data_IF_950470886562
#
_entry.id   IF_950470886562
#
_cell.length_a   1.000
_cell.length_b   1.000
_cell.length_c   1.000
_cell.angle_alpha   90.00
_cell.angle_beta   90.00
_cell.angle_gamma   90.00
#
_symmetry.space_group_name_H-M   'P 1'
#
loop_
_entity.id
_entity.type
_entity.pdbx_description
1 polymer ?
#
# COMPACT_ATOMS: atom_id res chain seq x y z
N UNK A 1 -0.85 -27.93 16.18
CA UNK A 1 -1.41 -26.68 15.76
C UNK A 1 -0.64 -25.86 17.14
N UNK A 2 -0.44 -24.53 16.92
CA UNK A 2 -0.18 -23.68 17.55
C UNK A 2 -1.51 -22.40 18.11
N UNK A 3 -1.55 -22.17 19.27
CA UNK A 3 -2.31 -21.45 19.49
C UNK A 3 -2.43 -20.17 20.46
N UNK A 4 -1.87 -19.23 19.71
CA UNK A 4 -1.25 -18.27 20.31
C UNK A 4 -2.19 -16.86 21.04
N UNK A 5 -2.07 -17.29 22.11
CA UNK A 5 -2.82 -16.56 23.27
C UNK A 5 -2.33 -15.19 23.35
N UNK A 6 -2.75 -13.61 23.19
CA UNK A 6 -2.52 -12.60 23.80
C UNK A 6 -3.39 -12.14 24.87
N UNK A 7 -2.34 -11.39 25.73
CA UNK A 7 -2.71 -10.81 26.55
C UNK A 7 -2.64 -8.95 26.65
N UNK A 8 -3.65 -8.25 27.09
CA UNK A 8 -3.38 -6.75 27.04
C UNK A 8 -4.24 -6.25 28.27
N UNK A 9 -3.14 -5.94 29.13
CA UNK A 9 -3.54 -5.08 30.35
C UNK A 9 -3.66 -3.68 30.04
N UNK A 10 -4.70 -2.79 30.93
CA UNK A 10 -4.82 -1.31 29.99
C UNK A 10 -6.06 -0.62 30.69
N UNK A 11 -5.47 0.45 32.00
CA UNK A 11 -6.33 0.67 32.71
C UNK A 11 -7.40 -0.38 33.61
N UNK A 12 -6.77 -1.12 34.14
CA UNK A 12 -7.33 -2.54 34.99
C UNK A 12 -8.17 -3.39 34.22
N UNK A 13 -8.33 -3.34 32.86
CA UNK A 13 -9.00 -4.01 31.84
C UNK A 13 -8.27 -4.93 31.30
N UNK A 14 -8.45 -6.30 31.41
CA UNK A 14 -7.52 -7.39 30.96
C UNK A 14 -8.20 -7.65 29.69
N UNK A 15 -8.08 -7.56 28.49
CA UNK A 15 -8.26 -8.50 27.06
C UNK A 15 -7.63 -9.80 26.93
N UNK A 16 -8.10 -10.36 26.76
CA UNK A 16 -7.50 -11.72 26.31
C UNK A 16 -8.05 -12.24 25.20
N UNK A 17 -7.34 -12.76 23.96
CA UNK A 17 -7.68 -12.66 22.73
C UNK A 17 -6.60 -14.04 21.96
N UNK A 18 -7.04 -14.84 20.82
CA UNK A 18 -6.22 -15.64 20.31
C UNK A 18 -5.92 -14.87 19.01
N UNK A 19 -4.52 -15.24 18.55
CA UNK A 19 -3.69 -14.64 17.74
C UNK A 19 -4.48 -15.42 16.29
N UNK A 20 -5.15 -14.95 15.34
CA UNK A 20 -5.79 -15.88 14.29
C UNK A 20 -4.75 -15.64 12.95
N UNK A 21 -3.71 -14.39 13.03
CA UNK A 21 -2.92 -13.57 12.01
C UNK A 21 -1.78 -14.40 11.62
N UNK A 22 -0.92 -14.70 13.20
CA UNK A 22 0.69 -14.86 13.12
C UNK A 22 1.28 -13.54 13.15
N UNK A 23 1.67 -13.67 11.77
CA UNK A 23 3.16 -12.59 11.14
C UNK A 23 1.96 -11.23 11.17
N UNK A 24 2.17 -10.22 11.59
CA UNK A 24 2.19 -8.87 11.30
C UNK A 24 1.57 -8.32 10.03
N UNK A 25 -0.12 -7.74 10.32
CA UNK A 25 -0.98 -7.48 8.88
C UNK A 25 -0.14 -6.93 7.99
N UNK A 26 0.87 -5.92 8.11
CA UNK A 26 1.74 -5.03 7.42
C UNK A 26 2.40 -5.63 6.25
N UNK A 27 2.37 -7.06 6.86
CA UNK A 27 3.38 -8.07 5.79
C UNK A 27 2.23 -8.23 4.66
N UNK A 28 2.29 -7.74 3.68
CA UNK A 28 1.39 -8.42 2.39
C UNK A 28 1.90 -9.71 2.07
N UNK A 29 3.36 -9.92 2.24
CA UNK A 29 3.78 -11.18 1.15
C UNK A 29 4.96 -10.26 -0.30
N UNK A 30 4.58 -9.74 -0.66
CA UNK A 30 5.28 -8.23 -1.94
C UNK A 30 6.29 -7.94 -1.15
N UNK A 31 6.84 -7.29 -0.43
CA UNK A 31 8.49 -6.81 -0.15
C UNK A 31 8.85 -7.55 0.52
N UNK A 32 9.71 -8.19 -0.42
CA UNK A 32 11.13 -8.67 0.06
C UNK A 32 12.35 -8.36 0.34
N UNK A 33 12.49 -6.55 -0.40
CA UNK A 33 13.82 -6.09 0.07
C UNK A 33 13.29 -5.04 0.76
N UNK A 34 13.67 -4.39 1.61
CA UNK A 34 12.76 -3.37 1.94
C UNK A 34 13.80 -1.83 2.17
N UNK A 35 13.80 -0.83 1.71
CA UNK A 35 14.43 0.62 1.47
C UNK A 35 14.78 0.56 3.68
N UNK A 36 15.64 1.81 3.29
CA UNK A 36 15.97 2.28 5.31
C UNK A 36 13.85 3.12 5.15
N UNK A 37 13.80 2.37 6.65
CA UNK A 37 12.70 2.83 7.35
C UNK A 37 11.37 3.12 6.18
N UNK A 38 10.98 2.31 4.92
CA UNK A 38 10.04 2.48 4.80
C UNK A 38 8.63 2.21 5.51
N UNK A 39 7.32 3.10 4.79
CA UNK A 39 5.73 3.34 5.65
C UNK A 39 5.49 1.59 5.68
N UNK A 40 4.85 1.41 6.45
CA UNK A 40 4.04 0.05 6.71
C UNK A 40 3.00 -0.12 5.75
N UNK A 41 2.89 -1.15 4.93
CA UNK A 41 1.62 -1.50 4.03
C UNK A 41 0.66 -0.65 4.72
N UNK A 42 0.13 -1.27 6.02
CA UNK A 42 -1.15 -0.69 6.81
C UNK A 42 -1.54 0.64 6.97
N UNK A 43 -0.11 1.27 7.12
CA UNK A 43 -0.50 2.65 7.42
C UNK A 43 -0.42 3.15 5.98
N UNK A 44 0.05 3.18 4.84
CA UNK A 44 -0.11 3.30 3.71
C UNK A 44 -1.62 3.49 3.28
N UNK A 45 -2.13 1.84 3.18
CA UNK A 45 -3.47 1.87 2.80
C UNK A 45 -4.80 2.57 3.71
N UNK A 46 -4.15 2.65 5.28
CA UNK A 46 -5.14 3.66 5.43
C UNK A 46 -4.96 5.22 5.32
N UNK A 47 -3.84 5.99 4.61
CA UNK A 47 -3.47 7.02 4.51
C UNK A 47 -4.27 7.53 3.37
N UNK A 48 -4.60 6.38 2.27
CA UNK A 48 -5.24 5.85 1.01
C UNK A 48 -6.25 6.21 0.85
N UNK A 49 -7.33 5.40 1.89
CA UNK A 49 -8.52 5.23 2.77
C UNK A 49 -9.22 6.65 2.97
N UNK A 50 -8.63 7.48 3.96
CA UNK A 50 -8.46 8.82 4.56
C UNK A 50 -8.59 10.09 3.46
N UNK A 51 -8.48 9.51 2.36
CA UNK A 51 -8.26 10.85 1.00
C UNK A 51 -9.68 9.91 0.16
N UNK A 52 -10.19 11.79 -0.47
CA UNK A 52 -11.04 11.03 -1.24
C UNK A 52 -10.47 10.39 -2.41
N UNK A 53 -9.63 10.12 -2.91
CA UNK A 53 -9.00 9.51 -3.84
C UNK A 53 -9.94 8.12 -4.54
N UNK A 54 -9.53 7.78 -5.84
CA UNK A 54 -10.67 6.82 -6.23
C UNK A 54 -9.55 6.37 -7.61
N UNK A 55 -9.91 5.20 -8.47
CA UNK A 55 -9.46 4.63 -9.64
C UNK A 55 -9.54 5.64 -10.76
N UNK A 56 -10.36 6.96 -10.89
CA UNK A 56 -10.97 7.04 -11.55
C UNK A 56 -9.80 8.58 -11.92
N UNK A 57 -8.93 9.09 -10.74
CA UNK A 57 -8.06 9.89 -10.75
C UNK A 57 -6.99 9.54 -10.11
N UNK A 58 -6.05 10.35 -10.79
CA UNK A 58 -4.45 10.31 -10.62
C UNK A 58 -3.93 10.25 -9.40
N UNK A 59 -3.04 9.39 -9.11
CA UNK A 59 -2.32 9.18 -7.69
C UNK A 59 -0.66 9.43 -8.16
N UNK A 60 -0.05 10.19 -7.36
CA UNK A 60 1.15 10.18 -7.30
C UNK A 60 2.27 10.48 -6.07
N UNK A 61 3.00 9.59 -6.04
CA UNK A 61 4.23 9.46 -5.32
C UNK A 61 5.53 9.55 -5.46
N UNK A 62 5.71 11.41 -5.30
CA UNK A 62 7.19 11.64 -5.79
C UNK A 62 8.63 11.84 -4.96
N UNK A 63 8.44 10.57 -3.79
CA UNK A 63 9.29 10.40 -3.16
C UNK A 63 8.79 8.42 -2.80
N UNK A 64 8.24 7.55 -4.00
CA UNK A 64 8.11 6.82 -3.73
C UNK A 64 8.73 5.05 -3.24
N UNK A 65 10.66 5.75 -2.75
CA UNK A 65 11.02 4.83 -2.49
C UNK A 65 10.95 3.27 -3.05
N UNK A 66 10.63 2.17 -2.07
CA UNK A 66 10.52 0.94 -2.34
C UNK A 66 8.48 0.68 -2.97
N UNK A 67 7.91 1.75 -3.31
CA UNK A 67 6.76 1.74 -4.01
C UNK A 67 5.29 1.46 -3.05
N UNK A 68 5.78 1.67 -1.51
CA UNK A 68 4.44 1.00 -0.57
C UNK A 68 3.27 1.87 -1.25
N UNK A 69 2.99 3.51 -1.17
CA UNK A 69 1.89 3.77 -1.61
C UNK A 69 0.94 3.56 -3.59
N UNK A 70 1.94 3.73 -4.07
CA UNK A 70 1.71 3.15 -5.46
C UNK A 70 0.62 1.61 -5.68
N UNK A 71 1.74 0.72 -4.98
CA UNK A 71 1.32 -0.94 -4.79
C UNK A 71 -0.14 -0.80 -3.92
N UNK A 72 -0.45 -0.07 -2.93
CA UNK A 72 -1.37 -0.26 -2.37
C UNK A 72 -2.27 -0.01 -2.45
N UNK A 73 -2.32 1.17 -3.41
CA UNK A 73 -3.28 2.18 -4.07
C UNK A 73 -3.85 1.11 -5.65
N UNK A 74 -2.66 0.68 -5.91
CA UNK A 74 -3.35 -0.36 -7.34
C UNK A 74 -3.54 -1.44 -6.41
N UNK A 75 -3.37 -2.00 -5.76
CA UNK A 75 -3.82 -3.44 -5.51
C UNK A 75 -5.96 -2.90 -4.59
N UNK A 76 -5.53 -1.87 -4.00
CA UNK A 76 -7.25 -1.40 -3.66
C UNK A 76 -7.92 -1.02 -4.98
N UNK A 77 -7.23 -0.33 -5.85
CA UNK A 77 -7.86 -0.27 -7.70
C UNK A 77 -8.52 -1.41 -8.15
N UNK A 78 -7.67 -2.42 -7.71
CA UNK A 78 -7.83 -3.42 -8.84
C UNK A 78 -8.54 -4.96 -7.87
N UNK A 79 -9.09 -4.30 -6.77
CA UNK A 79 -10.16 -5.19 -5.46
C UNK A 79 -9.41 -6.24 -5.27
N UNK A 80 -7.87 -5.84 -4.92
CA UNK A 80 -6.76 -7.53 -4.73
C UNK A 80 -6.74 -7.49 -3.36
N UNK A 81 -7.15 -8.35 -2.30
CA UNK A 81 -7.29 -8.48 -1.18
C UNK A 81 -6.13 -8.72 -0.39
N UNK A 82 -5.74 -8.02 0.42
CA UNK A 82 -4.40 -7.24 1.06
C UNK A 82 -3.28 -9.10 1.40
N UNK A 83 -4.16 -10.08 1.65
CA UNK A 83 -4.28 -10.95 2.61
C UNK A 83 -3.60 -12.55 1.44
N UNK A 84 -3.63 -12.19 0.06
CA UNK A 84 -4.06 -13.27 -0.74
C UNK A 84 -2.24 -14.09 -0.82
N UNK A 85 -1.13 -13.11 -0.38
CA UNK A 85 0.29 -13.47 -0.77
C UNK A 85 1.02 -14.16 0.53
N UNK A 86 -0.02 -14.12 1.49
CA UNK A 86 0.69 -14.56 2.62
C UNK A 86 -0.11 -15.35 3.58
N UNK A 87 0.71 -16.04 4.59
CA UNK A 87 -0.17 -17.34 5.46
C UNK A 87 -1.07 -16.54 6.60
N UNK A 88 -1.74 -17.24 7.04
CA UNK A 88 -2.40 -16.94 8.67
C UNK A 88 -2.52 -18.11 9.58
N UNK A 89 -1.56 -18.13 10.87
CA UNK A 89 -2.13 -18.71 11.93
C UNK A 89 -3.05 -19.85 11.90
N UNK A 90 -4.07 -19.39 11.90
CA UNK A 90 -5.56 -20.14 11.83
C UNK A 90 -5.17 -21.29 10.53
N UNK A 91 -4.55 -21.34 9.49
CA UNK A 91 -4.58 -22.18 8.41
C UNK A 91 -4.71 -23.55 8.89
N UNK A 92 -3.71 -23.51 9.78
CA UNK A 92 -2.97 -24.90 10.50
C UNK A 92 -3.73 -25.31 11.27
N UNK A 93 -5.35 -24.68 11.73
CA UNK A 93 -6.18 -25.26 12.79
C UNK A 93 -7.19 -25.97 11.65
N UNK A 94 -6.76 -27.06 11.35
CA UNK A 94 -7.40 -28.39 10.57
C UNK A 94 -8.43 -29.15 11.19
N UNK A 95 -8.49 -29.03 12.52
CA UNK A 95 -9.75 -29.38 13.40
C UNK A 95 -10.55 -28.65 13.86
N UNK A 96 -10.55 -27.23 14.02
CA UNK A 96 -11.63 -26.07 13.85
C UNK A 96 -12.05 -25.86 12.71
N UNK A 97 -10.83 -25.04 11.64
CA UNK A 97 -11.15 -24.47 10.48
C UNK A 97 -10.86 -25.42 8.91
N UNK A 98 -11.89 -26.50 8.08
CA UNK A 98 -12.04 -27.02 7.08
C UNK A 98 -11.17 -26.33 6.28
N UNK A 99 -9.53 -27.10 5.59
CA UNK A 99 -9.39 -26.53 4.53
C UNK A 99 -9.78 -26.46 3.89
N UNK A 100 -11.25 -26.51 3.46
CA UNK A 100 -11.70 -26.07 1.91
C UNK A 100 -12.14 -24.75 2.17
N UNK A 101 -12.51 -24.43 3.42
CA UNK A 101 -13.21 -22.54 3.69
C UNK A 101 -11.87 -22.24 3.07
N UNK A 102 -11.00 -22.05 3.45
CA UNK A 102 -9.40 -21.66 3.08
C UNK A 102 -9.47 -21.33 1.27
N UNK A 103 -9.83 -22.40 0.54
CA UNK A 103 -9.51 -22.47 -0.66
C UNK A 103 -10.84 -21.83 -1.29
N UNK A 104 -12.25 -22.21 -0.83
CA UNK A 104 -13.22 -21.27 -1.11
C UNK A 104 -13.17 -20.13 -1.35
N UNK A 105 -12.52 -19.31 0.39
CA UNK A 105 -12.53 -17.80 0.27
C UNK A 105 -11.16 -16.89 -0.46
N UNK A 106 -10.13 -17.60 -1.10
CA UNK A 106 -8.92 -17.64 -1.27
C UNK A 106 -9.56 -17.46 -3.07
N UNK A 107 -10.88 -18.46 -3.30
CA UNK A 107 -11.05 -18.57 -4.94
C UNK A 107 -12.01 -17.43 -5.08
N UNK A 108 -13.13 -16.98 -4.04
CA UNK A 108 -14.03 -15.99 -4.08
C UNK A 108 -12.96 -14.71 -3.85
N UNK A 109 -12.09 -14.45 -3.36
CA UNK A 109 -11.06 -13.16 -3.38
C UNK A 109 -10.33 -13.01 -4.94
N UNK A 110 -10.15 -14.38 -5.48
CA UNK A 110 -9.54 -14.13 -7.14
C UNK A 110 -10.43 -13.71 -7.80
N UNK A 111 -11.71 -13.80 -7.60
CA UNK A 111 -12.86 -13.60 -8.51
C UNK A 111 -13.42 -12.73 -8.70
N UNK A 112 -13.06 -11.37 -7.07
CA UNK A 112 -13.38 -10.57 -7.23
C UNK A 112 -12.24 -9.39 -7.41
N UNK A 113 -11.49 -10.21 -8.10
CA UNK A 113 -9.95 -9.11 -8.80
C UNK A 113 -10.74 -8.26 -10.10
N UNK A 114 -10.55 -6.93 -10.46
CA UNK A 114 -10.43 -6.69 -11.70
C UNK A 114 -9.57 -6.69 -12.72
N UNK A 115 -9.20 -7.50 -13.16
CA UNK A 115 -8.09 -7.25 -14.14
C UNK A 115 -8.31 -6.53 -15.34
N UNK A 116 -9.39 -5.76 -15.49
CA UNK A 116 -9.08 -4.82 -17.37
C UNK A 116 -9.65 -3.50 -16.85
N UNK A 117 -8.61 -3.38 -15.44
CA UNK A 117 -8.88 -1.66 -15.37
C UNK A 117 -7.89 -0.68 -15.58
N UNK A 118 -8.55 0.51 -16.14
CA UNK A 118 -7.39 1.76 -16.29
C UNK A 118 -7.65 2.69 -15.04
N UNK A 119 -5.97 2.79 -14.51
CA UNK A 119 -5.42 3.44 -13.34
C UNK A 119 -4.54 4.74 -14.18
N UNK A 120 -4.29 5.89 -13.25
CA UNK A 120 -2.80 6.27 -13.68
C UNK A 120 -2.30 6.69 -12.20
N UNK A 121 -1.71 5.95 -11.94
CA UNK A 121 -0.64 5.56 -10.61
C UNK A 121 0.66 5.62 -11.14
N UNK A 122 1.43 6.63 -10.39
CA UNK A 122 2.38 7.47 -11.00
C UNK A 122 3.62 7.48 -9.62
N UNK A 123 4.64 6.47 -9.20
CA UNK A 123 5.91 6.63 -7.98
C UNK A 123 6.93 6.99 -9.23
N UNK A 124 7.94 8.49 -8.34
CA UNK A 124 9.13 8.55 -8.55
C UNK A 124 9.90 8.71 -7.31
N UNK A 125 11.01 8.21 -7.78
CA UNK A 125 12.06 9.12 -6.97
C UNK A 125 13.34 9.21 -7.82
N UNK A 126 14.60 9.42 -7.50
CA UNK A 126 15.78 10.40 -7.29
C UNK A 126 16.67 9.17 -7.25
N UNK A 127 16.54 7.97 -6.79
CA UNK A 127 17.64 7.14 -6.83
C UNK A 127 17.05 5.89 -7.56
N UNK A 128 17.46 5.61 -8.69
CA UNK A 128 17.17 4.36 -9.52
C UNK A 128 17.55 3.08 -9.31
N UNK A 129 17.97 3.00 -7.72
CA UNK A 129 18.09 1.15 -7.34
C UNK A 129 16.76 1.36 -6.28
N UNK A 130 16.24 2.19 -5.83
CA UNK A 130 15.06 2.08 -5.14
C UNK A 130 13.34 1.54 -6.20
N UNK A 131 14.16 2.84 -7.48
CA UNK A 131 12.91 2.59 -8.72
C UNK A 131 13.09 1.24 -8.83
N UNK A 132 14.03 0.16 -9.05
CA UNK A 132 14.39 -1.07 -9.58
C UNK A 132 13.41 -1.96 -8.10
N UNK A 133 13.86 -1.57 -7.03
CA UNK A 133 12.67 -2.57 -5.88
C UNK A 133 11.33 -2.25 -5.94
N UNK A 134 10.88 -0.60 -6.46
CA UNK A 134 9.57 -0.59 -6.66
C UNK A 134 8.97 -1.44 -7.43
N UNK A 135 9.49 -1.78 -8.92
CA UNK A 135 9.20 -2.59 -9.67
C UNK A 135 9.12 -3.93 -8.89
N UNK A 136 9.81 -4.41 -8.53
CA UNK A 136 10.49 -5.49 -8.33
C UNK A 136 8.63 -6.08 -7.24
N UNK A 137 9.04 -5.59 -6.26
CA UNK A 137 7.54 -5.39 -5.17
C UNK A 137 6.39 -5.09 -5.96
N UNK A 138 6.16 -4.30 -6.99
CA UNK A 138 4.73 -4.34 -7.83
C UNK A 138 4.31 -5.52 -8.63
N UNK A 139 5.53 -6.02 -8.89
CA UNK A 139 5.32 -7.71 -9.65
C UNK A 139 5.51 -8.86 -8.51
N UNK A 140 5.68 -8.54 -7.76
CA UNK A 140 5.20 -9.71 -6.37
C UNK A 140 3.66 -9.76 -6.23
N UNK A 141 3.55 -7.97 -6.04
CA UNK A 141 2.12 -7.78 -5.51
C UNK A 141 1.05 -7.99 -7.01
N UNK A 142 1.43 -8.60 -7.93
CA UNK A 142 0.72 -8.51 -9.60
C UNK A 142 0.02 -7.04 -9.82
N UNK A 143 0.71 -6.05 -9.64
CA UNK A 143 -0.03 -4.76 -9.94
C UNK A 143 0.78 -3.82 -10.48
N UNK A 144 2.54 -4.34 -11.27
CA UNK A 144 3.12 -3.71 -12.03
C UNK A 144 2.85 -3.24 -12.93
N UNK A 145 1.58 -3.58 -14.01
CA UNK A 145 0.96 -2.96 -15.26
C UNK A 145 0.09 -2.33 -14.69
N UNK A 146 -0.13 -1.49 -13.23
CA UNK A 146 -1.32 -0.37 -13.90
C UNK A 146 -0.10 0.73 -13.26
N UNK A 147 1.31 0.77 -12.78
CA UNK A 147 1.53 1.78 -11.87
C UNK A 147 2.61 2.15 -12.90
N UNK A 148 3.03 3.27 -13.14
CA UNK A 148 4.25 4.10 -13.69
C UNK A 148 5.54 4.52 -12.50
N UNK A 149 6.49 3.25 -12.79
CA UNK A 149 7.60 4.42 -11.99
C UNK A 149 8.75 4.88 -13.04
N UNK A 150 9.37 5.72 -12.38
CA UNK A 150 10.31 6.43 -13.36
C UNK A 150 11.14 7.01 -12.09
N UNK A 151 12.82 7.05 -12.23
CA UNK A 151 13.57 8.07 -11.65
C UNK A 151 12.98 9.25 -12.53
N UNK A 152 13.14 10.05 -11.18
CA UNK A 152 12.61 11.55 -11.35
C UNK A 152 12.53 12.41 -10.26
N UNK A 153 13.43 13.45 -10.12
CA UNK A 153 13.22 14.79 -9.43
C UNK A 153 11.86 15.56 -9.05
N UNK A 154 11.63 15.57 -8.20
CA UNK A 154 10.47 16.20 -7.74
C UNK A 154 10.03 17.38 -8.08
N UNK A 155 11.11 18.10 -8.15
CA UNK A 155 11.67 19.75 -9.13
C UNK A 155 11.02 19.85 -10.14
N UNK A 156 11.55 18.09 -11.10
CA UNK A 156 10.96 18.25 -12.64
C UNK A 156 9.79 17.58 -12.72
N UNK A 157 8.56 17.32 -11.61
CA UNK A 157 7.47 16.62 -11.25
C UNK A 157 6.76 18.00 -12.19
N UNK A 158 5.96 17.26 -13.25
CA UNK A 158 4.65 18.16 -14.14
C UNK A 158 3.79 16.94 -14.90
N UNK A 159 2.76 17.44 -14.61
CA UNK A 159 1.51 16.68 -15.29
C UNK A 159 0.73 16.98 -15.76
N UNK A 160 0.11 16.62 -17.31
CA UNK A 160 -0.95 17.04 -18.15
C UNK A 160 -2.70 17.38 -17.52
N UNK A 161 -2.72 16.18 -16.50
CA UNK A 161 -3.75 16.65 -15.92
C UNK A 161 -3.72 17.88 -14.51
N UNK A 162 -4.80 18.25 -14.45
CA UNK A 162 -4.59 19.87 -13.32
C UNK A 162 -4.76 19.43 -11.95
N UNK A 163 -5.91 18.31 -11.78
CA UNK A 163 -6.60 18.11 -10.74
C UNK A 163 -5.91 15.97 -10.27
N UNK A 164 -5.57 15.96 -9.16
CA UNK A 164 -5.43 14.13 -8.46
C UNK A 164 -4.97 14.30 -7.12
N UNK A 165 -3.90 13.40 -7.00
CA UNK A 165 -3.71 13.18 -5.70
C UNK A 165 -1.96 13.23 -5.34
N UNK A 166 -1.69 13.84 -4.28
CA UNK A 166 -0.31 13.56 -3.95
C UNK A 166 -0.30 13.20 -3.10
N UNK A 167 -0.01 11.66 -2.68
CA UNK A 167 0.40 11.03 -1.72
C UNK A 167 1.47 10.28 -1.28
N UNK A 168 2.26 11.02 -0.21
CA UNK A 168 3.58 10.54 -0.08
C UNK A 168 4.46 10.49 1.48
N UNK A 169 5.24 10.08 1.61
CA UNK A 169 6.43 9.73 2.75
C UNK A 169 7.55 10.49 2.36
N UNK A 170 7.89 11.42 2.39
CA UNK A 170 8.88 12.58 1.73
C UNK A 170 9.99 12.43 3.13
N UNK A 171 11.56 12.08 2.63
CA UNK A 171 12.58 11.92 3.39
C UNK A 171 12.45 13.05 4.79
N UNK A 172 12.80 13.12 6.12
CA UNK A 172 12.66 13.74 7.15
C UNK A 172 13.64 14.65 7.09
N UNK A 173 14.78 14.38 6.36
CA UNK A 173 16.36 14.94 6.66
C UNK A 173 16.39 16.23 4.88
N UNK A 174 16.51 17.04 5.47
CA UNK A 174 16.93 17.92 4.35
C UNK A 174 16.18 18.19 2.93
N UNK A 175 14.84 18.20 3.48
CA UNK A 175 14.04 18.94 2.28
C UNK A 175 14.00 20.22 2.79
N UNK A 176 14.11 21.42 2.61
CA UNK A 176 13.79 23.04 2.32
C UNK A 176 12.43 22.70 1.80
N UNK A 177 11.23 23.18 2.66
CA UNK A 177 10.06 23.45 2.48
C UNK A 177 10.18 24.61 1.66
N UNK A 178 10.51 24.77 0.33
CA UNK A 178 9.89 26.02 -0.22
C UNK A 178 8.45 25.99 0.29
N UNK A 179 8.35 27.07 1.03
CA UNK A 179 7.33 27.90 1.08
C UNK A 179 6.57 28.31 -0.46
N UNK A 180 5.30 26.93 -0.70
CA UNK A 180 4.74 27.44 -1.93
C UNK A 180 3.48 28.89 -1.13
N UNK A 181 3.62 29.78 -1.68
CA UNK A 181 3.46 31.20 -1.70
C UNK A 181 1.67 30.63 -2.24
N UNK A 182 1.12 30.50 -2.15
CA UNK A 182 -0.55 30.24 -2.32
C UNK A 182 -0.70 31.72 -2.59
N UNK A 183 -0.09 32.38 -4.32
CA UNK A 183 -1.04 33.01 -5.00
C UNK A 183 -1.90 32.83 -5.84
N UNK A 184 -3.37 32.35 -4.53
CA UNK A 184 -4.71 32.15 -4.86
C UNK A 184 -4.80 33.76 -5.17
N UNK A 185 -4.78 34.52 -6.62
CA UNK A 185 -5.47 35.74 -7.02
C UNK A 185 -6.89 35.46 -6.88
N UNK A 186 -7.81 36.60 -6.22
CA UNK A 186 -9.24 36.82 -6.89
C UNK A 186 -9.83 36.73 -7.65
N UNK A 187 -9.32 36.18 -8.83
CA UNK A 187 -9.91 36.89 -9.90
C UNK A 187 -9.97 34.90 -10.73
N UNK A 188 -9.90 34.21 -9.73
CA UNK A 188 -10.61 32.59 -9.88
C UNK A 188 -11.54 31.96 -9.15
N UNK A 189 -12.83 32.94 -8.70
CA UNK A 189 -14.12 32.83 -8.36
C UNK A 189 -15.44 33.20 -9.18
#
# INVERSE_FOLDING_TARGET
>A
ASYPIRVFLMKDIVTIGIDTSGVSLHKRGYREVAGKAPITETLAAALIMLTPWNKDRILVDPFCGSGTFPIEAAMMAANIAPGMNRSFTAEAWTNIIPKKLWYDIINEANDMIHDDIEVDIQGYDVDPSVIKIARRNAREAGVDHLIHFQKRDVRELNHPKKYGFVITNPPYKGIEIAKVENTVTDEDV
#
